data_IF_130970266107
#
_entry.id   IF_130970266107
#
_cell.length_a   1.000
_cell.length_b   1.000
_cell.length_c   1.000
_cell.angle_alpha   90.00
_cell.angle_beta   90.00
_cell.angle_gamma   90.00
#
_symmetry.space_group_name_H-M   'P 1'
#
loop_
_entity.id
_entity.type
_entity.pdbx_description
1 polymer ?
#
# COMPACT_ATOMS: atom_id res chain seq x y z
N UNK A 1 -25.19 -5.13 1.94
CA UNK A 1 -24.37 -4.93 1.54
C UNK A 1 -23.20 -6.03 2.56
N UNK A 2 -21.93 -6.44 1.86
CA UNK A 2 -21.09 -7.16 2.59
C UNK A 2 -20.25 -6.27 3.56
N UNK A 3 -19.84 -6.09 4.31
CA UNK A 3 -18.47 -5.18 5.13
C UNK A 3 -17.55 -5.48 4.17
N UNK A 4 -16.96 -4.24 4.10
CA UNK A 4 -15.78 -4.07 3.04
C UNK A 4 -14.47 -4.89 4.36
N UNK A 5 -13.49 -5.75 4.18
CA UNK A 5 -12.42 -6.08 5.33
C UNK A 5 -11.57 -5.17 4.57
N UNK A 6 -11.16 -4.10 5.46
CA UNK A 6 -10.05 -3.44 4.96
C UNK A 6 -8.92 -3.69 5.84
N UNK A 7 -9.05 -4.68 6.68
CA UNK A 7 -7.41 -5.38 6.97
C UNK A 7 -7.04 -6.27 6.02
N UNK A 8 -7.45 -6.83 5.65
CA UNK A 8 -6.94 -7.53 4.40
C UNK A 8 -6.85 -6.91 2.99
N UNK A 9 -7.89 -5.93 2.95
CA UNK A 9 -7.04 -4.84 1.45
C UNK A 9 -6.03 -4.19 1.87
N UNK A 10 -5.68 -3.59 2.77
CA UNK A 10 -4.74 -2.88 3.33
C UNK A 10 -3.43 -3.64 3.39
N UNK A 11 -3.16 -4.73 4.05
CA UNK A 11 -2.62 -6.09 3.77
C UNK A 11 -2.13 -6.14 2.30
N UNK A 12 -3.11 -6.13 1.22
CA UNK A 12 -3.02 -6.89 0.16
C UNK A 12 -1.97 -6.09 -0.87
N UNK A 13 -0.16 -6.97 -1.17
CA UNK A 13 0.36 -6.66 -2.38
C UNK A 13 -0.44 -5.99 -3.65
N UNK A 14 -1.27 -6.61 -3.67
CA UNK A 14 -2.43 -6.40 -5.24
C UNK A 14 -3.06 -4.99 -5.15
N UNK A 15 -3.22 -4.73 -3.76
CA UNK A 15 -3.92 -3.44 -3.87
C UNK A 15 -2.72 -2.31 -4.17
N UNK A 16 -1.81 -2.36 -3.66
CA UNK A 16 -0.24 -1.54 -3.61
C UNK A 16 0.04 -1.51 -4.73
N UNK A 17 0.30 -2.26 -5.65
CA UNK A 17 0.50 -2.92 -6.64
C UNK A 17 -0.44 -2.00 -7.72
N UNK A 18 -1.88 -2.17 -7.63
CA UNK A 18 -2.69 -1.04 -8.33
C UNK A 18 -2.67 0.37 -7.96
N UNK A 19 -2.42 0.56 -6.83
CA UNK A 19 -2.14 1.91 -6.84
C UNK A 19 -0.80 2.45 -7.22
N UNK A 20 0.19 2.23 -6.85
CA UNK A 20 1.81 2.44 -7.57
C UNK A 20 1.13 2.43 -9.50
N UNK A 21 0.97 1.55 -9.94
CA UNK A 21 0.30 1.52 -11.16
C UNK A 21 -0.35 2.74 -11.67
N UNK A 22 -1.09 3.18 -10.96
CA UNK A 22 -2.31 3.95 -11.03
C UNK A 22 -1.81 5.57 -11.21
N UNK A 23 -0.85 5.33 -9.77
CA UNK A 23 -0.07 6.72 -9.76
C UNK A 23 1.01 7.35 -10.47
N UNK A 24 1.78 5.99 -10.85
CA UNK A 24 2.60 6.11 -11.97
C UNK A 24 2.52 6.53 -13.11
N UNK A 25 1.33 6.21 -13.64
CA UNK A 25 0.27 6.62 -15.30
C UNK A 25 0.24 7.72 -15.05
N UNK A 26 -0.21 8.20 -13.77
CA UNK A 26 -0.74 9.74 -13.80
C UNK A 26 0.27 10.70 -13.88
N UNK A 27 1.34 10.09 -13.04
CA UNK A 27 3.01 11.06 -13.23
C UNK A 27 3.54 11.09 -14.88
N UNK A 28 3.49 10.38 -15.12
CA UNK A 28 3.76 10.01 -16.49
C UNK A 28 3.28 11.28 -17.47
N UNK A 29 1.83 11.04 -17.24
CA UNK A 29 1.05 11.61 -18.27
C UNK A 29 0.88 13.00 -18.04
N UNK A 30 1.40 13.56 -17.22
CA UNK A 30 1.71 14.85 -17.20
C UNK A 30 2.90 15.43 -16.80
N UNK A 31 3.72 14.39 -16.96
CA UNK A 31 5.19 14.87 -17.50
C UNK A 31 6.18 15.21 -16.16
N UNK A 32 5.34 14.43 -15.28
CA UNK A 32 6.54 14.38 -13.96
C UNK A 32 7.95 13.81 -14.50
N UNK A 33 9.28 13.69 -14.29
CA UNK A 33 10.23 13.29 -14.47
C UNK A 33 10.52 11.44 -13.70
N UNK A 34 11.06 11.11 -14.38
CA UNK A 34 11.73 9.30 -14.50
C UNK A 34 11.71 9.23 -12.68
N UNK A 35 13.31 10.30 -12.48
CA UNK A 35 13.56 10.31 -11.27
C UNK A 35 12.39 10.97 -9.87
N UNK A 36 11.89 11.91 -10.22
CA UNK A 36 10.60 12.18 -9.24
C UNK A 36 9.31 10.96 -9.51
N UNK A 37 8.99 10.15 -10.82
CA UNK A 37 8.29 9.52 -10.13
C UNK A 37 8.78 7.93 -9.35
N UNK A 38 9.71 7.66 -9.67
CA UNK A 38 10.64 6.57 -9.03
C UNK A 38 10.25 6.82 -7.62
N UNK A 39 10.77 8.20 -7.11
CA UNK A 39 10.51 8.70 -5.62
C UNK A 39 8.99 8.67 -5.24
N UNK A 40 8.12 9.23 -5.82
CA UNK A 40 6.77 9.33 -5.49
C UNK A 40 6.30 7.05 -5.24
N UNK A 41 7.08 6.83 -6.38
CA UNK A 41 6.36 5.16 -6.16
C UNK A 41 7.14 4.61 -4.81
N UNK A 42 8.32 4.90 -4.46
CA UNK A 42 9.11 4.47 -3.78
C UNK A 42 7.66 5.09 -2.04
N UNK A 43 7.86 5.74 -1.96
CA UNK A 43 7.23 6.57 -0.93
C UNK A 43 5.92 6.32 -0.90
N UNK A 44 5.23 5.22 -1.84
CA UNK A 44 3.70 4.76 -1.72
C UNK A 44 3.97 3.14 -1.26
N UNK A 45 5.21 2.76 -1.57
CA UNK A 45 5.57 1.38 -1.36
C UNK A 45 6.54 1.43 0.05
N UNK A 46 6.92 2.22 0.33
CA UNK A 46 7.31 2.30 2.17
C UNK A 46 5.94 2.48 2.80
N UNK A 47 5.01 3.46 2.58
CA UNK A 47 4.01 3.25 3.10
C UNK A 47 2.88 2.24 3.41
N UNK A 48 3.11 1.39 2.12
CA UNK A 48 2.42 0.40 2.09
C UNK A 48 2.56 -0.98 2.80
N UNK A 49 4.06 -0.78 3.05
CA UNK A 49 5.20 -1.40 3.87
C UNK A 49 4.97 -1.38 5.28
N UNK A 50 4.79 -0.45 5.82
CA UNK A 50 4.68 -0.31 7.07
C UNK A 50 3.20 -0.57 7.65
N UNK A 51 2.27 -0.02 6.74
CA UNK A 51 1.24 -0.31 7.00
C UNK A 51 0.89 -2.05 6.90
N UNK A 52 1.18 -2.36 6.32
CA UNK A 52 1.00 -4.27 6.70
C UNK A 52 1.87 -4.99 7.65
N UNK A 53 2.81 -3.83 8.06
CA UNK A 53 3.74 -4.56 9.52
C UNK A 53 3.05 -4.49 10.20
N UNK A 54 2.06 -3.26 10.67
CA UNK A 54 1.80 -2.59 11.46
C UNK A 54 0.59 -3.60 12.15
N UNK A 55 -0.13 -3.70 11.09
CA UNK A 55 -1.26 -4.94 10.78
C UNK A 55 -1.21 -6.33 11.11
N UNK A 56 0.11 -6.44 10.55
CA UNK A 56 0.46 -7.74 10.90
C UNK A 56 0.80 -8.52 12.41
N UNK A 57 1.86 -7.61 12.81
CA UNK A 57 1.89 -7.47 14.41
C UNK A 57 0.59 -7.00 15.30
N UNK A 58 -0.23 -6.48 14.71
CA UNK A 58 -1.75 -6.28 15.33
C UNK A 58 -2.59 -7.63 15.55
N UNK A 59 -2.15 -8.07 14.38
CA UNK A 59 -2.79 -9.62 13.92
C UNK A 59 -2.02 -10.68 15.22
N UNK A 60 -0.78 -10.69 14.63
CA UNK A 60 0.15 -11.83 16.16
C UNK A 60 -0.77 -11.77 17.45
N UNK A 61 -0.19 -10.36 17.91
CA UNK A 61 -0.88 -10.04 19.63
C UNK A 61 -2.25 -10.22 19.70
N UNK A 62 -2.90 -10.22 19.04
CA UNK A 62 -4.34 -10.64 19.00
C UNK A 62 -4.52 -12.06 19.41
N UNK A 63 -3.77 -12.77 18.79
CA UNK A 63 -3.92 -14.17 18.90
C UNK A 63 -2.52 -14.79 20.12
N UNK A 64 -2.22 -13.67 20.57
CA UNK A 64 -0.92 -14.16 22.10
C UNK A 64 -1.88 -13.87 23.36
N UNK A 65 -3.01 -13.01 23.13
CA UNK A 65 -3.55 -12.70 24.35
C UNK A 65 -5.23 -13.67 24.65
N UNK A 66 -5.22 -14.49 23.45
CA UNK A 66 -5.93 -15.68 23.56
C UNK A 66 -5.12 -16.94 24.01
#
# INVERSE_FOLDING_TARGET
>A
MKKINWKQKLTSRKFWAAVIGFVTALLMGFGVTETETAQVTSIIMSAGTMIAYIIGEGMVDANRNE
#
